data_IF_163541274437
#
_entry.id   IF_163541274437
#
_cell.length_a   1.000
_cell.length_b   1.000
_cell.length_c   1.000
_cell.angle_alpha   90.00
_cell.angle_beta   90.00
_cell.angle_gamma   90.00
#
_symmetry.space_group_name_H-M   'P 1'
#
loop_
_entity.id
_entity.type
_entity.pdbx_description
1 polymer ?
#
# COMPACT_ATOMS: atom_id res chain seq x y z
N UNK A 1 -0.49 -5.28 1.91
CA UNK A 1 -0.28 -4.16 2.75
C UNK A 1 0.71 -3.06 2.32
N UNK A 2 1.95 -4.12 1.77
CA UNK A 2 3.76 -3.27 1.39
C UNK A 2 3.28 -2.00 0.04
N UNK A 3 2.44 -2.18 -0.65
CA UNK A 3 2.26 -1.35 -1.81
C UNK A 3 1.21 0.39 -1.15
N UNK A 4 1.14 0.23 0.36
CA UNK A 4 0.62 1.55 0.47
C UNK A 4 1.06 2.42 1.67
N UNK A 5 2.54 1.55 1.78
CA UNK A 5 3.71 2.04 2.42
C UNK A 5 4.86 3.07 1.54
N UNK A 6 4.25 3.66 0.24
CA UNK A 6 5.26 4.34 -0.58
C UNK A 6 7.05 3.85 -0.46
N UNK A 7 7.88 4.78 -0.55
CA UNK A 7 9.09 4.36 -0.17
C UNK A 7 9.46 4.13 0.72
N UNK A 8 8.82 5.26 1.75
CA UNK A 8 9.69 5.46 3.01
C UNK A 8 9.01 4.27 3.97
N UNK A 9 7.92 3.99 3.54
CA UNK A 9 7.54 2.68 5.19
C UNK A 9 6.95 1.16 3.92
N UNK A 10 7.59 1.50 3.30
CA UNK A 10 7.38 -0.17 2.29
C UNK A 10 7.21 -1.09 3.26
N UNK A 11 8.77 -1.27 3.93
CA UNK A 11 9.30 -2.41 4.55
C UNK A 11 8.58 -2.37 5.87
N UNK A 12 8.12 -1.72 6.75
CA UNK A 12 7.05 -1.90 7.94
C UNK A 12 5.99 -2.28 7.33
N UNK A 13 5.39 -1.76 6.20
CA UNK A 13 4.05 -2.50 5.88
C UNK A 13 4.29 -3.56 5.55
N UNK A 14 5.27 -4.55 4.98
CA UNK A 14 5.78 -5.61 4.73
C UNK A 14 6.05 -6.42 5.75
N UNK A 15 6.23 -5.63 6.68
CA UNK A 15 6.65 -6.09 8.50
C UNK A 15 5.51 -6.74 8.89
N UNK A 16 4.21 -5.48 8.69
CA UNK A 16 3.25 -5.73 9.46
C UNK A 16 2.18 -7.18 9.05
N UNK A 17 2.09 -6.87 7.43
CA UNK A 17 1.68 -7.91 6.83
C UNK A 17 2.43 -9.33 7.08
N UNK A 18 3.58 -9.55 7.13
CA UNK A 18 4.01 -10.92 8.12
C UNK A 18 3.43 -11.12 9.65
N UNK A 19 3.28 -9.89 9.76
CA UNK A 19 3.43 -9.84 11.66
C UNK A 19 1.70 -10.33 11.33
N UNK A 20 0.91 -9.83 11.20
CA UNK A 20 -0.76 -9.99 10.40
C UNK A 20 -1.27 -10.81 9.80
N UNK A 21 -0.62 -11.90 9.64
CA UNK A 21 -1.65 -12.51 8.17
C UNK A 21 -2.83 -12.50 7.70
N UNK A 22 -2.93 -12.35 6.42
CA UNK A 22 -4.93 -12.37 6.73
C UNK A 22 -5.90 -13.12 7.09
N UNK A 23 -5.06 -14.29 7.07
CA UNK A 23 -5.97 -15.38 7.73
C UNK A 23 -6.63 -15.25 9.25
N UNK A 24 -5.51 -15.34 9.82
CA UNK A 24 -5.33 -15.27 11.20
C UNK A 24 -5.92 -13.41 11.48
N UNK A 25 -6.34 -12.21 10.92
CA UNK A 25 -6.89 -11.45 10.89
C UNK A 25 -8.50 -12.09 10.75
N UNK A 26 -8.77 -12.63 10.25
CA UNK A 26 -10.06 -12.81 9.31
C UNK A 26 -10.97 -13.60 10.39
N UNK A 27 -10.14 -14.37 11.58
CA UNK A 27 -11.13 -15.11 12.30
C UNK A 27 -11.35 -14.01 13.09
N UNK A 28 -11.00 -12.60 13.50
CA UNK A 28 -11.75 -12.06 13.96
C UNK A 28 -12.99 -11.49 13.82
N UNK A 29 -14.05 -11.65 14.45
CA UNK A 29 -15.56 -11.43 13.49
C UNK A 29 -15.54 -9.75 13.51
N UNK A 30 -15.90 -9.19 14.35
CA UNK A 30 -15.63 -7.89 14.31
C UNK A 30 -14.49 -6.65 13.93
N UNK A 31 -14.73 -6.01 12.76
CA UNK A 31 -13.86 -5.39 12.02
C UNK A 31 -12.65 -4.14 13.21
N UNK A 32 -13.18 -4.17 13.75
CA UNK A 32 -13.05 -2.88 14.68
C UNK A 32 -11.70 -3.82 15.56
N UNK A 33 -11.92 -4.98 15.71
CA UNK A 33 -11.25 -6.03 16.45
C UNK A 33 -9.78 -6.17 15.67
N UNK A 34 -9.91 -5.81 14.18
CA UNK A 34 -9.08 -6.55 13.56
C UNK A 34 -8.20 -5.08 13.28
N UNK A 35 -9.01 -3.87 12.85
CA UNK A 35 -7.88 -2.61 13.16
C UNK A 35 -7.42 -2.11 14.34
N UNK A 36 -8.01 -3.11 15.51
CA UNK A 36 -7.45 -2.40 16.90
C UNK A 36 -5.98 -3.69 17.19
N UNK A 37 -5.96 -4.78 16.52
CA UNK A 37 -4.93 -5.67 16.33
C UNK A 37 -3.79 -5.08 14.91
N UNK A 38 -4.20 -4.23 14.29
CA UNK A 38 -3.23 -3.84 12.72
C UNK A 38 -2.69 -2.53 13.55
N UNK A 39 -3.32 -1.51 14.44
CA UNK A 39 -2.62 -0.90 15.08
C UNK A 39 -1.76 -1.23 16.02
N UNK A 40 -2.13 -1.71 17.43
CA UNK A 40 -1.55 -2.33 17.76
C UNK A 40 -0.29 -3.55 17.80
N UNK A 41 -0.07 -4.06 16.54
CA UNK A 41 1.02 -5.12 16.43
C UNK A 41 1.56 -3.94 15.28
N UNK A 42 1.15 -3.06 14.68
CA UNK A 42 2.16 -1.84 14.19
C UNK A 42 3.09 -0.67 15.38
N UNK A 43 2.58 -1.00 16.25
CA UNK A 43 2.79 0.59 17.61
C UNK A 43 2.68 1.41 17.21
N UNK A 44 1.42 1.87 16.19
CA UNK A 44 0.96 2.68 15.76
C UNK A 44 -0.38 3.27 16.50
N UNK A 45 -0.74 2.31 17.78
CA UNK A 45 -1.79 3.22 18.61
C UNK A 45 -1.27 3.53 19.85
N UNK A 46 -1.06 4.98 20.07
CA UNK A 46 -0.24 6.06 20.91
C UNK A 46 -0.78 5.94 22.05
N UNK A 47 -0.30 5.81 23.72
CA UNK A 47 -0.77 5.49 25.02
C UNK A 47 -1.01 7.50 25.40
N UNK A 48 -2.66 7.88 25.43
CA UNK A 48 -3.23 8.82 25.63
C UNK A 48 -2.99 9.75 26.22
N UNK A 49 -1.43 8.79 27.96
CA UNK A 49 -1.28 9.59 28.63
C UNK A 49 0.63 9.89 28.75
N UNK A 50 0.63 9.45 27.48
CA UNK A 50 2.21 9.95 27.39
C UNK A 50 2.26 10.80 25.37
N UNK A 51 1.53 10.91 24.94
CA UNK A 51 1.28 11.24 23.49
C UNK A 51 0.32 12.18 23.34
N UNK A 52 0.50 13.48 23.15
CA UNK A 52 -0.39 14.08 22.44
C UNK A 52 -1.68 13.14 21.15
N UNK A 53 -2.41 13.90 22.13
CA UNK A 53 -3.81 12.87 21.33
C UNK A 53 -5.11 13.59 21.56
N UNK A 54 -5.93 14.10 19.98
CA UNK A 54 -6.86 15.04 20.69
C UNK A 54 -8.17 14.40 21.08
N UNK A 55 -9.28 15.59 21.87
CA UNK A 55 -10.44 14.92 22.09
C UNK A 55 -10.81 14.76 21.34
N UNK A 56 -10.72 14.92 19.83
CA UNK A 56 -12.33 14.16 18.94
C UNK A 56 -11.29 12.56 18.37
N UNK A 57 -9.89 12.55 18.59
CA UNK A 57 -9.43 11.29 18.52
C UNK A 57 -9.75 10.61 19.82
N UNK A 58 -9.23 10.73 21.03
CA UNK A 58 -9.57 9.84 22.33
C UNK A 58 -10.55 9.28 22.45
N UNK A 59 -12.15 9.27 22.16
CA UNK A 59 -12.91 8.16 22.09
C UNK A 59 -12.42 7.16 21.10
N UNK A 60 -12.29 7.63 20.21
CA UNK A 60 -11.86 6.22 18.62
C UNK A 60 -10.90 5.59 19.75
N UNK A 61 -10.03 6.44 20.27
CA UNK A 61 -8.41 5.62 20.77
C UNK A 61 -8.49 4.68 21.71
N UNK A 62 -9.64 5.40 22.69
CA UNK A 62 -10.05 4.51 23.69
C UNK A 62 -10.52 2.76 23.24
N UNK A 63 -11.54 3.05 22.27
CA UNK A 63 -12.13 1.82 21.76
C UNK A 63 -10.88 1.03 21.90
N UNK A 64 -10.26 1.33 20.86
CA UNK A 64 -9.43 0.54 19.81
C UNK A 64 -8.17 -0.15 21.15
N UNK A 65 -7.99 0.68 22.08
CA UNK A 65 -7.27 0.12 23.40
C UNK A 65 -7.59 -1.05 23.98
N UNK A 66 -8.92 -0.23 24.70
CA UNK A 66 -9.87 -1.44 24.62
C UNK A 66 -9.82 -2.95 23.86
N UNK A 67 -10.28 -3.05 22.78
CA UNK A 67 -10.17 -3.89 21.88
C UNK A 67 -8.62 -4.59 22.25
N UNK A 68 -7.84 -4.14 21.50
CA UNK A 68 -6.28 -4.08 21.70
C UNK A 68 -5.96 -5.27 22.62
N UNK A 69 -6.37 -4.79 24.41
CA UNK A 69 -5.86 -5.35 25.45
C UNK A 69 -6.32 -6.29 25.22
N UNK A 70 -7.16 -6.87 24.98
CA UNK A 70 -8.22 -8.39 25.11
C UNK A 70 -7.23 -9.43 24.02
N UNK A 71 -7.04 -9.06 22.95
CA UNK A 71 -5.51 -9.39 22.03
C UNK A 71 -4.45 -9.16 22.29
N UNK A 72 -4.39 -8.58 23.12
CA UNK A 72 -2.63 -8.34 23.54
C UNK A 72 -1.81 -9.95 23.42
N UNK A 73 -2.32 -10.01 24.21
CA UNK A 73 -1.33 -11.83 24.50
C UNK A 73 -1.14 -12.78 23.37
N UNK A 74 -2.09 -12.51 22.66
CA UNK A 74 -2.03 -14.03 21.30
C UNK A 74 -1.53 -13.24 20.14
N UNK A 75 -0.84 -11.83 20.42
CA UNK A 75 -0.08 -11.30 18.97
C UNK A 75 1.11 -10.74 19.87
N UNK A 76 1.61 -10.63 20.96
CA UNK A 76 2.94 -10.13 22.40
C UNK A 76 4.03 -10.61 20.91
N UNK A 77 4.07 -11.74 20.46
CA UNK A 77 5.55 -12.42 19.77
C UNK A 77 5.66 -11.71 18.18
N UNK A 78 4.44 -11.09 18.07
CA UNK A 78 4.37 -10.38 16.51
C UNK A 78 4.44 -8.43 16.46
N UNK A 79 4.20 -8.44 17.52
CA UNK A 79 4.25 -6.72 17.62
C UNK A 79 5.97 -6.07 17.05
N UNK A 80 5.59 -5.33 16.24
CA UNK A 80 6.67 -4.43 15.51
C UNK A 80 7.77 -4.09 16.25
N UNK A 81 9.22 -4.08 16.19
CA UNK A 81 10.19 -3.22 16.60
C UNK A 81 9.65 -1.64 16.99
N UNK A 82 9.96 -1.19 17.70
CA UNK A 82 9.81 1.00 17.71
C UNK A 82 10.61 1.67 17.18
N UNK A 83 10.16 2.63 16.44
CA UNK A 83 10.63 3.42 15.19
C UNK A 83 10.94 2.91 13.89
N UNK A 84 10.35 1.92 13.98
CA UNK A 84 10.60 1.63 12.73
C UNK A 84 9.72 2.10 10.83
N UNK A 85 8.65 2.64 11.56
CA UNK A 85 7.83 3.95 11.13
C UNK A 85 8.67 5.20 10.68
N UNK A 86 8.32 5.68 9.29
CA UNK A 86 8.67 6.89 9.20
C UNK A 86 7.25 8.25 9.02
N UNK A 87 7.63 8.92 10.04
CA UNK A 87 6.26 9.66 10.05
C UNK A 87 6.57 11.25 10.51
N UNK A 88 7.65 11.75 10.53
CA UNK A 88 8.09 13.34 10.54
C UNK A 88 8.22 13.62 9.22
N UNK A 89 8.39 13.09 7.88
CA UNK A 89 8.59 13.82 6.76
C UNK A 89 7.40 13.04 5.80
N UNK A 90 6.62 12.75 6.20
CA UNK A 90 5.46 11.96 5.07
C UNK A 90 4.26 12.60 4.74
N UNK A 91 3.77 13.10 3.79
CA UNK A 91 2.68 13.65 3.07
C UNK A 91 1.23 13.22 4.34
N UNK A 92 0.42 14.69 4.68
CA UNK A 92 -0.81 13.90 5.63
C UNK A 92 -1.48 12.60 5.10
N UNK A 93 -1.65 12.72 3.71
CA UNK A 93 -2.54 12.05 3.30
C UNK A 93 -2.20 10.37 2.91
N UNK A 94 -0.62 11.00 3.22
CA UNK A 94 0.48 9.01 3.01
C UNK A 94 0.61 8.55 4.38
N UNK A 95 0.45 9.57 5.42
CA UNK A 95 0.60 8.77 7.01
C UNK A 95 0.62 7.25 7.12
N UNK A 96 1.42 6.66 7.68
CA UNK A 96 1.17 4.94 8.09
C UNK A 96 0.15 5.28 8.93
N UNK A 97 -0.14 6.10 9.88
CA UNK A 97 -1.70 6.09 11.04
C UNK A 97 -3.05 5.89 9.97
N UNK A 98 -2.64 6.62 9.04
CA UNK A 98 -4.24 6.38 7.87
C UNK A 98 -4.31 5.46 6.80
N UNK A 99 -2.82 4.53 6.70
CA UNK A 99 -2.75 3.51 6.01
C UNK A 99 -2.67 2.48 6.07
N UNK A 100 -3.02 2.45 7.73
CA UNK A 100 -3.26 0.75 8.83
C UNK A 100 -4.54 1.11 8.64
N UNK A 101 -5.62 2.64 8.69
CA UNK A 101 -7.03 2.73 8.61
C UNK A 101 -7.77 2.41 7.29
N UNK A 102 -6.54 2.55 6.17
CA UNK A 102 -7.37 2.04 4.85
C UNK A 102 -6.85 0.58 4.40
N UNK A 103 -6.02 -0.13 5.51
CA UNK A 103 -5.78 -1.65 5.45
C UNK A 103 -6.83 -2.26 6.67
N UNK A 104 -7.31 -1.54 7.67
CA UNK A 104 -8.34 -2.18 8.11
C UNK A 104 -9.75 -2.03 7.88
N UNK A 105 -10.27 -1.05 6.89
CA UNK A 105 -11.30 -1.44 5.54
C UNK A 105 -11.55 -2.40 4.85
N UNK A 106 -9.80 -2.31 3.87
CA UNK A 106 -10.23 -3.32 3.14
C UNK A 106 -10.63 -4.86 3.66
N UNK A 107 -10.15 -5.02 5.21
CA UNK A 107 -10.50 -6.24 5.43
C UNK A 107 -11.89 -6.66 5.79
N UNK A 108 -12.42 -5.45 5.98
CA UNK A 108 -14.55 -6.06 5.86
C UNK A 108 -15.17 -6.58 5.25
N UNK A 109 -16.04 -7.56 5.66
CA UNK A 109 -16.18 -8.75 4.72
C UNK A 109 -16.82 -8.82 3.52
N UNK A 110 -17.54 -7.87 3.06
CA UNK A 110 -18.10 -7.43 1.92
C UNK A 110 -17.06 -7.27 0.94
N UNK A 111 -16.07 -6.40 1.58
CA UNK A 111 -15.00 -5.46 0.50
C UNK A 111 -13.82 -5.78 0.77
N UNK A 112 -13.75 -7.62 1.67
CA UNK A 112 -12.26 -8.24 1.33
C UNK A 112 -12.97 -9.14 0.02
N UNK A 113 -14.22 -9.74 0.27
CA UNK A 113 -14.67 -10.95 -0.75
C UNK A 113 -14.96 -10.07 -1.96
N UNK A 114 -15.02 -8.86 -2.53
CA UNK A 114 -15.44 -8.22 -3.65
C UNK A 114 -13.31 -7.85 -4.32
N UNK A 115 -13.08 -7.45 -3.17
CA UNK A 115 -11.57 -7.16 -3.58
C UNK A 115 -10.88 -8.84 -4.01
N UNK A 116 -10.83 -9.43 -3.38
CA UNK A 116 -10.19 -11.01 -3.52
C UNK A 116 -10.92 -11.52 -5.32
N UNK A 117 -12.18 -11.14 -5.18
CA UNK A 117 -13.02 -12.08 -6.61
C UNK A 117 -12.14 -10.62 -7.78
N UNK A 118 -12.33 -9.76 -7.62
CA UNK A 118 -11.88 -8.90 -8.70
C UNK A 118 -10.01 -8.95 -9.02
N UNK A 119 -9.24 -9.54 -8.41
CA UNK A 119 -7.94 -9.91 -7.74
C UNK A 119 -8.06 -11.36 -8.80
N UNK A 120 -8.55 -11.97 -8.65
CA UNK A 120 -8.68 -13.32 -8.95
C UNK A 120 -9.20 -13.15 -10.42
N UNK A 121 -10.17 -12.98 -11.21
CA UNK A 121 -10.13 -12.20 -12.28
C UNK A 121 -9.63 -11.24 -13.23
N UNK A 122 -8.70 -10.90 -12.50
CA UNK A 122 -7.91 -9.81 -13.45
C UNK A 122 -8.87 -8.49 -13.92
N UNK A 123 -10.18 -8.25 -12.77
CA UNK A 123 -11.01 -7.33 -12.86
C UNK A 123 -10.30 -5.41 -12.37
N UNK A 124 -9.93 -5.03 -12.96
CA UNK A 124 -9.19 -3.65 -12.64
C UNK A 124 -10.51 -2.83 -12.40
N UNK A 125 -11.25 -2.78 -12.98
CA UNK A 125 -12.96 -1.58 -12.80
C UNK A 125 -13.55 -2.17 -11.13
N UNK A 126 -13.88 -3.26 -10.88
CA UNK A 126 -14.02 -3.76 -9.58
C UNK A 126 -12.88 -3.56 -8.24
N UNK A 127 -11.95 -3.60 -8.82
CA UNK A 127 -10.28 -3.80 -8.09
C UNK A 127 -10.57 -1.98 -7.81
N UNK A 128 -10.52 -1.33 -8.65
CA UNK A 128 -10.42 0.52 -8.22
C UNK A 128 -11.32 1.14 -8.12
N UNK A 129 -12.93 0.37 -7.86
CA UNK A 129 -14.48 0.38 -7.26
C UNK A 129 -14.11 0.39 -5.87
N UNK A 130 -13.33 -1.10 -5.31
CA UNK A 130 -13.44 -0.94 -4.59
C UNK A 130 -12.68 0.13 -3.50
N UNK A 131 -10.96 -0.16 -3.96
CA UNK A 131 -10.54 0.74 -3.60
C UNK A 131 -10.66 2.21 -2.80
N UNK A 132 -11.53 2.43 -4.46
CA UNK A 132 -12.07 3.73 -4.26
C UNK A 132 -12.97 4.51 -3.28
N UNK A 133 -14.25 3.07 -3.35
CA UNK A 133 -14.81 3.18 -1.98
C UNK A 133 -14.54 2.86 -0.71
N UNK A 134 -13.27 3.02 -0.06
CA UNK A 134 -13.27 2.81 1.18
C UNK A 134 -13.32 4.16 2.15
N UNK A 135 -14.06 4.40 3.29
CA UNK A 135 -14.25 5.44 3.79
C UNK A 135 -13.80 4.87 5.29
N UNK A 136 -13.44 5.88 5.62
CA UNK A 136 -13.05 5.38 7.46
C UNK A 136 -13.72 6.61 8.22
N UNK A 137 -14.53 6.53 9.31
CA UNK A 137 -15.15 8.15 10.15
C UNK A 137 -14.04 8.38 10.65
N UNK A 138 -13.15 8.66 10.90
CA UNK A 138 -12.27 8.85 11.89
C UNK A 138 -11.20 9.46 10.39
N UNK A 139 -10.14 8.49 9.52
CA UNK A 139 -9.29 8.85 8.84
C UNK A 139 -9.55 9.65 7.31
N UNK A 140 -10.76 9.95 7.23
CA UNK A 140 -11.30 10.50 5.78
C UNK A 140 -11.06 11.93 6.21
N UNK A 141 -10.90 12.39 7.32
CA UNK A 141 -10.14 13.61 7.85
C UNK A 141 -9.31 14.02 8.81
N UNK A 142 -8.33 12.86 8.91
CA UNK A 142 -7.17 13.09 9.97
C UNK A 142 -6.17 12.14 9.38
N UNK A 143 -4.58 12.89 9.42
CA UNK A 143 -3.25 12.21 8.99
C UNK A 143 -2.93 12.06 9.99
N UNK A 144 -3.07 12.01 11.70
CA UNK A 144 -2.86 11.31 12.78
C UNK A 144 -3.48 11.79 14.12
N UNK A 145 -3.15 11.10 15.54
CA UNK A 145 -3.96 11.56 16.22
C UNK A 145 -3.75 12.36 17.04
N UNK A 146 -2.55 13.52 17.07
CA UNK A 146 -2.38 14.45 17.65
C UNK A 146 -3.62 15.59 17.04
N UNK A 147 -4.43 15.30 16.02
CA UNK A 147 -5.13 16.44 15.26
C UNK A 147 -4.91 17.14 14.16
N UNK A 148 -4.11 16.46 13.80
CA UNK A 148 -3.58 17.21 12.56
C UNK A 148 -4.98 16.53 11.26
N UNK A 149 -5.33 17.56 11.46
CA UNK A 149 -7.12 17.41 10.46
C UNK A 149 -6.42 18.30 8.76
N UNK A 150 -6.97 16.70 7.57
CA UNK A 150 -6.70 17.67 6.75
C UNK A 150 -8.01 18.84 5.81
N UNK A 151 -6.98 19.37 4.87
CA UNK A 151 -8.22 20.69 4.62
C UNK A 151 -9.81 19.98 4.16
N UNK A 152 -9.55 19.05 3.51
CA UNK A 152 -10.93 18.76 3.14
C UNK A 152 -10.47 16.47 3.45
N UNK A 153 -11.80 16.61 3.09
CA UNK A 153 -12.18 15.03 3.15
C UNK A 153 -11.43 14.45 2.06
N UNK A 154 -10.43 13.23 2.11
CA UNK A 154 -9.38 12.64 1.66
C UNK A 154 -9.77 11.26 1.02
N UNK A 155 -9.76 10.59 0.34
CA UNK A 155 -9.82 9.11 -0.11
C UNK A 155 -8.55 8.66 0.73
N UNK A 156 -8.92 7.82 1.35
CA UNK A 156 -8.18 6.82 2.31
C UNK A 156 -6.84 6.23 1.31
N UNK A 157 -7.18 5.84 -0.13
CA UNK A 157 -6.48 5.71 -1.55
C UNK A 157 -6.52 6.46 -2.39
N UNK A 158 -5.91 7.03 -2.77
CA UNK A 158 -5.58 8.12 -4.16
C UNK A 158 -5.68 7.52 -4.94
N UNK A 159 -6.18 7.94 -6.02
CA UNK A 159 -6.46 7.43 -7.18
C UNK A 159 -4.98 6.76 -8.40
N UNK A 160 -3.93 7.80 -8.34
CA UNK A 160 -2.58 7.08 -8.87
C UNK A 160 -2.38 5.89 -8.01
N UNK A 161 -2.64 5.89 -6.27
CA UNK A 161 -2.08 4.77 -5.63
C UNK A 161 -2.96 3.85 -6.00
N UNK A 162 -4.16 3.95 -6.48
CA UNK A 162 -4.59 2.69 -6.61
C UNK A 162 -4.62 2.30 -7.75
N UNK A 163 -4.49 3.01 -8.82
CA UNK A 163 -4.11 2.57 -10.25
C UNK A 163 -2.37 1.82 -10.32
N UNK A 164 -1.63 2.26 -9.36
CA UNK A 164 -0.69 1.61 -9.36
C UNK A 164 -0.71 0.18 -8.53
N UNK A 165 -1.53 0.32 -8.23
CA UNK A 165 -2.01 -1.73 -7.06
C UNK A 165 -1.93 -2.22 -7.92
N UNK A 166 -2.99 -2.10 -9.55
CA UNK A 166 -3.00 -2.87 -10.08
C UNK A 166 -2.31 -3.57 -10.77
N UNK A 167 -0.77 -3.04 -11.14
CA UNK A 167 0.27 -3.54 -11.28
C UNK A 167 1.02 -4.11 -10.36
N UNK A 168 0.88 -3.94 -8.98
CA UNK A 168 1.90 -3.97 -7.78
C UNK A 168 1.19 -5.80 -6.82
N UNK A 169 -0.24 -5.47 -7.39
CA UNK A 169 -1.20 -6.78 -6.41
C UNK A 169 -2.13 -7.65 -8.01
N UNK A 170 -2.94 -6.52 -8.42
CA UNK A 170 -3.94 -7.60 -8.91
C UNK A 170 -2.97 -8.11 -10.34
N UNK A 171 -2.47 -7.87 -10.82
CA UNK A 171 -1.66 -8.28 -11.61
C UNK A 171 -0.65 -9.61 -12.03
N UNK A 172 0.35 -9.84 -10.87
CA UNK A 172 1.07 -10.57 -10.58
C UNK A 172 0.23 -11.75 -9.82
N UNK A 173 -1.12 -11.17 -9.34
CA UNK A 173 -2.15 -12.08 -8.42
C UNK A 173 -2.91 -12.40 -8.92
N UNK A 174 -3.19 -12.38 -10.35
CA UNK A 174 -4.87 -13.21 -11.05
C UNK A 174 -4.41 -14.20 -11.86
N UNK A 175 -5.57 -15.19 -11.60
CA UNK A 175 -5.68 -16.31 -11.87
C UNK A 175 -6.29 -16.18 -13.30
N UNK A 176 -6.15 -15.40 -14.14
CA UNK A 176 -6.53 -15.57 -15.88
C UNK A 176 -4.96 -16.01 -16.70
N UNK A 177 -5.16 -16.14 -17.66
CA UNK A 177 -4.29 -16.19 -19.05
C UNK A 177 -3.32 -15.54 -18.92
N UNK A 178 -2.08 -15.97 -18.92
CA UNK A 178 -1.17 -14.83 -19.17
C UNK A 178 -1.49 -13.31 -20.65
N UNK A 179 -2.02 -14.46 -21.72
CA UNK A 179 -3.05 -13.31 -22.73
C UNK A 179 -4.23 -12.62 -22.85
N UNK A 180 -4.59 -13.01 -21.72
CA UNK A 180 -6.09 -12.12 -21.31
C UNK A 180 -5.33 -11.13 -20.01
N UNK A 181 -4.59 -11.70 -19.34
CA UNK A 181 -4.00 -10.50 -18.27
C UNK A 181 -3.07 -9.36 -19.14
N UNK A 182 -2.21 -9.78 -19.78
CA UNK A 182 -1.96 -8.85 -21.05
C UNK A 182 -2.43 -7.68 -21.47
N UNK A 183 -3.47 -8.39 -22.23
CA UNK A 183 -4.38 -7.90 -23.21
C UNK A 183 -5.39 -6.37 -21.66
N UNK A 184 -6.00 -7.18 -21.21
CA UNK A 184 -6.18 -6.19 -19.84
C UNK A 184 -5.39 -5.36 -19.43
N UNK A 185 -4.33 -5.63 -19.32
CA UNK A 185 -3.08 -4.79 -18.66
C UNK A 185 -2.92 -3.22 -19.62
N UNK A 186 -2.95 -3.67 -21.22
CA UNK A 186 -3.03 -2.28 -22.04
C UNK A 186 -4.20 -1.37 -21.91
N UNK A 187 -4.80 -1.92 -21.34
CA UNK A 187 -6.44 -0.57 -20.91
C UNK A 187 -6.13 -0.46 -19.50
N UNK A 188 -5.22 -0.53 -18.40
CA UNK A 188 -5.62 -0.03 -17.31
C UNK A 188 -4.74 1.62 -17.55
N UNK A 189 -5.49 2.15 -16.24
CA UNK A 189 -5.11 3.29 -16.09
C UNK A 189 -3.48 3.84 -16.22
N UNK A 190 -2.84 4.78 -16.78
CA UNK A 190 -1.44 5.29 -16.33
C UNK A 190 -0.92 5.86 -14.75
N UNK A 191 -0.43 5.61 -14.32
CA UNK A 191 -0.08 5.44 -12.78
C UNK A 191 1.69 5.74 -12.37
N UNK A 192 1.99 6.10 -11.20
CA UNK A 192 3.32 5.07 -10.99
C UNK A 192 4.04 6.63 -10.23
N UNK A 193 5.55 6.69 -9.69
CA UNK A 193 5.97 7.96 -9.68
C UNK A 193 6.88 8.50 -11.12
N UNK A 194 6.72 9.45 -11.37
CA UNK A 194 7.11 10.25 -12.54
C UNK A 194 8.48 10.43 -12.45
N UNK A 195 8.97 10.96 -11.15
CA UNK A 195 10.13 10.88 -10.86
C UNK A 195 11.31 9.63 -11.04
N UNK A 196 10.49 8.62 -10.89
CA UNK A 196 11.44 7.59 -10.98
C UNK A 196 11.55 6.97 -12.44
N UNK A 197 10.16 7.20 -12.94
CA UNK A 197 10.19 7.13 -14.12
C UNK A 197 10.96 7.94 -15.53
N UNK A 198 11.14 9.04 -15.30
CA UNK A 198 12.13 9.64 -15.36
C UNK A 198 13.42 9.32 -15.68
N UNK A 199 13.58 9.01 -13.79
CA UNK A 199 15.01 8.78 -13.76
C UNK A 199 15.28 7.43 -14.90
N UNK A 200 14.25 6.63 -15.19
CA UNK A 200 14.60 5.44 -15.69
C UNK A 200 14.77 5.47 -17.06
N UNK A 201 13.95 6.44 -17.54
CA UNK A 201 13.90 7.04 -19.13
C UNK A 201 15.34 7.98 -19.58
N UNK A 202 15.48 8.62 -18.67
CA UNK A 202 17.13 9.16 -19.18
C UNK A 202 18.21 8.19 -18.80
N UNK A 203 18.10 7.20 -17.94
CA UNK A 203 19.08 6.31 -17.64
C UNK A 203 19.27 5.43 -18.89
N UNK A 204 18.13 4.53 -19.40
CA UNK A 204 17.66 3.49 -20.21
C UNK A 204 17.94 4.12 -21.78
N UNK A 205 17.09 5.26 -21.89
CA UNK A 205 16.83 5.55 -22.88
C UNK A 205 17.18 7.00 -23.40
N UNK A 206 18.23 7.36 -22.79
CA UNK A 206 18.60 8.93 -22.99
C UNK A 206 17.72 9.65 -23.27
N UNK A 207 16.24 9.89 -22.51
CA UNK A 207 15.59 10.57 -22.73
C UNK A 207 14.96 10.98 -21.22
N UNK A 208 14.58 12.64 -21.31
CA UNK A 208 13.84 13.14 -19.84
C UNK A 208 12.61 12.42 -19.66
N UNK A 209 11.48 11.78 -20.77
CA UNK A 209 10.65 11.72 -20.85
C UNK A 209 10.46 10.07 -21.50
N UNK A 210 8.99 9.41 -21.25
CA UNK A 210 9.09 8.08 -21.83
C UNK A 210 9.00 8.28 -23.59
N UNK A 211 9.46 7.45 -24.28
CA UNK A 211 9.02 7.40 -25.97
C UNK A 211 7.57 7.47 -26.32
N UNK A 212 6.96 7.61 -27.09
CA UNK A 212 5.77 7.14 -27.50
C UNK A 212 5.14 5.82 -27.56
N UNK A 213 6.56 5.12 -27.75
CA UNK A 213 6.47 3.47 -27.77
C UNK A 213 6.56 2.97 -26.16
N UNK A 214 6.44 3.98 -25.24
CA UNK A 214 6.12 3.58 -23.72
C UNK A 214 5.25 4.31 -23.12
N UNK A 215 4.48 5.00 -24.00
CA UNK A 215 3.09 5.51 -23.44
C UNK A 215 2.17 4.66 -22.01
N UNK A 216 2.57 3.22 -22.61
CA UNK A 216 1.00 2.40 -22.28
C UNK A 216 1.80 2.27 -20.76
N UNK A 217 0.79 2.25 -19.82
CA UNK A 217 1.64 1.97 -17.98
C UNK A 217 2.13 0.61 -17.67
N UNK A 218 2.03 -0.55 -19.05
CA UNK A 218 2.59 -1.96 -18.92
C UNK A 218 3.66 -1.35 -19.12
N UNK A 219 4.38 -0.73 -20.40
CA UNK A 219 5.51 -0.27 -20.95
C UNK A 219 5.93 0.17 -19.62
N UNK A 220 5.47 1.16 -18.78
CA UNK A 220 6.44 1.91 -18.26
C UNK A 220 6.57 1.19 -17.18
N UNK A 221 6.04 -0.15 -16.78
CA UNK A 221 5.82 -0.96 -15.19
C UNK A 221 7.26 -1.53 -15.77
N UNK A 222 7.35 -2.07 -17.08
CA UNK A 222 8.35 -2.90 -17.71
C UNK A 222 10.00 -2.08 -17.36
N UNK A 223 9.44 -0.78 -17.95
CA UNK A 223 10.66 0.27 -17.81
C UNK A 223 11.47 0.26 -16.76
N UNK A 224 10.29 0.20 -15.70
CA UNK A 224 10.74 0.36 -14.13
C UNK A 224 11.16 -1.00 -13.73
N UNK A 225 11.30 -1.95 -14.05
CA UNK A 225 11.07 -3.35 -13.77
C UNK A 225 12.54 -3.68 -14.02
N UNK A 226 13.03 -3.08 -15.55
CA UNK A 226 14.51 -3.54 -15.80
C UNK A 226 15.49 -2.34 -14.97
N UNK A 227 14.90 -1.13 -14.75
CA UNK A 227 15.58 0.10 -14.12
C UNK A 227 15.98 -0.42 -12.60
N UNK A 228 15.01 -1.14 -12.24
CA UNK A 228 15.33 -1.40 -10.44
C UNK A 228 16.54 -2.09 -10.82
N UNK A 229 16.01 -3.47 -11.73
CA UNK A 229 16.72 -4.90 -11.53
C UNK A 229 18.09 -4.87 -11.89
N UNK A 230 18.39 -4.02 -13.19
CA UNK A 230 19.69 -3.63 -13.71
C UNK A 230 20.07 -2.33 -13.00
N UNK A 231 19.40 -1.19 -13.71
CA UNK A 231 20.26 -0.08 -13.83
C UNK A 231 20.51 0.78 -12.74
N UNK A 232 19.77 0.34 -11.63
CA UNK A 232 19.84 1.33 -10.07
C UNK A 232 20.77 0.31 -9.24
N UNK A 233 20.73 -0.93 -9.42
CA UNK A 233 21.42 -1.76 -8.53
C UNK A 233 23.27 -1.73 -8.38
N UNK A 234 23.66 -1.62 -10.01
CA UNK A 234 24.74 -1.79 -10.35
C UNK A 234 25.37 -0.76 -11.32
N UNK A 235 26.35 0.21 -11.41
CA UNK A 235 27.09 0.55 -12.65
C UNK A 235 26.91 0.19 -13.60
N UNK A 236 26.90 0.86 -15.34
CA UNK A 236 26.61 -0.12 -16.35
C UNK A 236 28.24 -1.14 -16.67
N UNK A 237 29.19 -1.26 -16.16
CA UNK A 237 30.12 -1.55 -16.20
C UNK A 237 29.67 -3.14 -15.57
N UNK A 238 29.36 -3.08 -14.85
CA UNK A 238 28.99 -4.46 -13.53
C UNK A 238 27.66 -4.37 -13.74
N UNK A 239 26.56 -4.35 -15.08
CA UNK A 239 25.38 -4.69 -15.29
C UNK A 239 25.33 -5.91 -15.79
N UNK A 240 24.60 -6.96 -15.21
CA UNK A 240 24.05 -8.16 -16.09
C UNK A 240 23.13 -8.61 -16.92
N UNK A 241 22.57 -7.14 -17.24
CA UNK A 241 21.85 -6.96 -18.47
C UNK A 241 22.04 -7.30 -19.67
N UNK A 242 23.15 -7.61 -20.43
CA UNK A 242 23.64 -8.10 -21.59
C UNK A 242 23.95 -9.32 -21.74
N UNK A 243 24.51 -9.55 -20.36
CA UNK A 243 24.61 -11.45 -20.23
C UNK A 243 22.76 -11.93 -20.28
N UNK A 244 22.32 -11.25 -19.49
CA UNK A 244 20.31 -11.78 -19.53
C UNK A 244 20.05 -11.45 -20.92
N UNK A 245 20.17 -11.02 -21.75
CA UNK A 245 19.79 -10.76 -22.75
C UNK A 245 20.29 -11.83 -24.07
N UNK A 246 21.32 -12.26 -23.72
CA UNK A 246 22.02 -13.63 -24.18
C UNK A 246 21.25 -14.83 -24.16
N UNK A 247 20.61 -15.17 -23.17
CA UNK A 247 20.12 -16.17 -22.44
C UNK A 247 18.51 -16.83 -23.01
N UNK A 248 18.62 -16.79 -24.44
CA UNK A 248 16.99 -16.54 -25.14
C UNK A 248 16.75 -18.54 -25.09
#
# INVERSE_FOLDING_TARGET
AEGLGFSENREPFASLARAVPIERLLQLSDPVDREAVLYGVSRLLPDPTRTPVTARALPYLKDLWKRWWFHRELWSAHILPPGCWKVGATRPNNSPYRRVGALSCLTYPLVWQSWIESVRRGDADVFLKVLRSLSHPFWDHHASWDGRILPSSSRLIGLDRASALLFQVLGPMAECSEANLGQQMETWPAAGDAGLLRSASMRLLGTSFPPADVRSQLAREGLLQIYKDFCRAKPCRECSMPEFLQQK
#
